data_IF_817366460612
#
_entry.id   IF_817366460612
#
_cell.length_a   1.000
_cell.length_b   1.000
_cell.length_c   1.000
_cell.angle_alpha   90.00
_cell.angle_beta   90.00
_cell.angle_gamma   90.00
#
_symmetry.space_group_name_H-M   'P 1'
#
loop_
_entity.id
_entity.type
_entity.pdbx_description
1 polymer ?
#
# COMPACT_ATOMS: atom_id res chain seq x y z
N UNK A 1 21.36 2.39 -6.92
CA UNK A 1 19.78 1.94 -6.68
C UNK A 1 19.88 1.23 -4.95
N UNK A 2 19.19 1.90 -4.04
CA UNK A 2 19.50 1.27 -2.51
C UNK A 2 18.41 0.04 -3.13
N UNK A 3 18.36 -1.54 -2.44
CA UNK A 3 17.00 -2.21 -2.46
C UNK A 3 17.19 -2.50 -1.10
N UNK A 4 15.95 -1.95 -0.99
CA UNK A 4 15.56 -2.10 0.89
C UNK A 4 15.65 -3.72 0.58
N UNK A 5 16.72 -4.70 1.48
CA UNK A 5 17.07 -5.96 1.67
C UNK A 5 15.51 -6.68 1.52
N UNK A 6 15.07 -7.79 1.81
CA UNK A 6 14.33 -8.84 2.64
C UNK A 6 13.97 -8.50 3.97
N UNK A 7 13.54 -7.58 4.36
CA UNK A 7 13.29 -7.57 5.95
C UNK A 7 11.95 -8.04 6.66
N UNK A 8 12.41 -8.92 7.45
CA UNK A 8 11.68 -9.97 7.95
C UNK A 8 10.25 -9.65 8.27
N UNK A 9 10.08 -8.17 9.04
CA UNK A 9 8.81 -7.40 9.02
C UNK A 9 8.09 -7.39 7.41
N UNK A 10 8.63 -7.03 6.33
CA UNK A 10 8.11 -7.07 5.49
C UNK A 10 7.48 -8.20 5.03
N UNK A 11 8.28 -9.29 5.42
CA UNK A 11 7.80 -10.56 4.53
C UNK A 11 7.17 -11.20 5.29
N UNK A 12 7.01 -11.08 6.72
CA UNK A 12 5.92 -11.65 7.61
C UNK A 12 4.35 -10.89 7.25
N UNK A 13 4.76 -9.01 6.81
CA UNK A 13 3.59 -8.69 6.43
C UNK A 13 3.21 -9.08 5.34
N UNK A 14 3.52 -9.28 4.36
CA UNK A 14 3.23 -10.06 2.99
C UNK A 14 2.91 -11.35 2.69
N UNK A 15 2.80 -11.75 3.81
CA UNK A 15 2.69 -13.32 3.86
C UNK A 15 0.91 -13.18 4.46
N UNK A 16 0.79 -12.46 5.34
CA UNK A 16 -0.74 -12.49 5.93
C UNK A 16 -1.40 -11.86 4.03
N UNK A 17 -1.28 -11.88 2.98
CA UNK A 17 -2.32 -11.69 2.01
C UNK A 17 -2.08 -12.62 1.31
N UNK A 18 -1.09 -14.24 1.30
CA UNK A 18 -1.66 -15.41 0.92
C UNK A 18 -2.48 -16.55 1.38
N UNK A 19 -2.98 -15.78 2.85
CA UNK A 19 -3.77 -17.03 3.07
C UNK A 19 -5.24 -16.34 2.93
N UNK A 20 -5.89 -15.44 1.84
CA UNK A 20 -6.64 -14.70 1.13
C UNK A 20 -7.35 -15.86 0.61
N UNK A 21 -8.44 -16.42 0.69
CA UNK A 21 -9.08 -17.39 -0.14
C UNK A 21 -10.21 -16.93 -0.86
N UNK A 22 -10.36 -15.70 -0.70
CA UNK A 22 -11.91 -15.40 -0.96
C UNK A 22 -11.50 -14.89 -2.59
N UNK A 23 -12.42 -15.13 -3.75
CA UNK A 23 -11.91 -14.76 -5.35
C UNK A 23 -12.36 -13.23 -5.27
N UNK A 24 -12.38 -12.81 -6.14
CA UNK A 24 -12.37 -11.36 -6.24
C UNK A 24 -13.61 -10.86 -6.12
N UNK A 25 -14.13 -11.31 -7.70
CA UNK A 25 -15.61 -11.31 -7.43
C UNK A 25 -16.78 -11.28 -5.67
N UNK A 26 -16.09 -12.66 -5.15
CA UNK A 26 -17.24 -12.67 -4.08
C UNK A 26 -16.97 -11.46 -2.93
N UNK A 27 -15.85 -10.38 -3.10
CA UNK A 27 -15.28 -9.58 -2.26
C UNK A 27 -16.47 -8.28 -2.32
N UNK A 28 -16.06 -7.20 -0.88
CA UNK A 28 -17.17 -6.23 -1.08
C UNK A 28 -16.58 -5.43 -1.61
N UNK A 29 -17.52 -4.50 -2.73
CA UNK A 29 -17.56 -3.50 -3.77
C UNK A 29 -17.04 -2.34 -3.38
N UNK A 30 -15.97 -1.89 -2.28
CA UNK A 30 -15.58 -1.05 -2.05
C UNK A 30 -13.63 -0.70 -1.58
N UNK A 31 -13.66 0.62 -2.08
CA UNK A 31 -12.04 0.86 -1.35
C UNK A 31 -12.11 1.04 -0.17
N UNK A 32 -11.23 -0.25 0.81
CA UNK A 32 -10.92 0.07 1.97
C UNK A 32 -9.43 0.30 2.61
N UNK A 33 -9.20 0.71 3.71
CA UNK A 33 -7.85 1.62 4.03
C UNK A 33 -7.61 1.57 5.51
N UNK A 34 -6.66 1.29 6.16
CA UNK A 34 -6.48 1.43 7.82
C UNK A 34 -5.11 2.21 7.63
N UNK A 35 -4.82 3.04 8.29
CA UNK A 35 -3.36 4.35 7.73
C UNK A 35 -3.22 4.25 9.19
N UNK A 36 -1.69 3.76 9.95
CA UNK A 36 -0.79 4.54 10.71
C UNK A 36 -0.52 6.11 10.39
N UNK A 37 -0.55 7.55 10.53
CA UNK A 37 0.14 8.54 10.18
C UNK A 37 1.41 8.54 10.49
N UNK A 38 2.09 7.56 10.12
CA UNK A 38 3.29 7.27 10.53
C UNK A 38 4.51 8.50 9.06
N UNK A 39 3.58 8.63 7.97
CA UNK A 39 4.40 9.72 6.82
C UNK A 39 3.78 11.07 6.88
N UNK A 40 4.18 12.34 6.42
CA UNK A 40 3.92 13.54 6.09
C UNK A 40 2.51 13.89 6.35
N UNK A 41 1.89 14.54 7.23
CA UNK A 41 0.51 15.27 7.35
C UNK A 41 0.11 15.93 6.02
N UNK A 42 0.82 16.86 5.38
CA UNK A 42 0.87 17.25 4.06
C UNK A 42 1.56 16.79 2.97
N UNK A 43 1.28 16.83 1.49
CA UNK A 43 2.23 16.78 0.43
C UNK A 43 3.32 17.12 0.57
N UNK A 44 4.48 16.78 0.90
CA UNK A 44 5.69 16.57 0.61
C UNK A 44 6.66 16.51 -0.75
N UNK A 45 7.11 17.91 -1.41
CA UNK A 45 8.30 17.12 -2.12
C UNK A 45 9.21 16.06 -1.34
N UNK A 46 9.82 15.40 -2.27
CA UNK A 46 11.02 14.04 -1.87
C UNK A 46 12.47 14.93 -2.62
N UNK A 47 13.17 15.45 -1.72
CA UNK A 47 14.91 15.84 -2.15
C UNK A 47 15.31 14.63 -3.12
N UNK A 48 14.31 13.23 -2.91
CA UNK A 48 15.36 12.17 -3.96
C UNK A 48 14.22 12.41 -5.55
N UNK A 49 14.82 12.57 -6.77
CA UNK A 49 14.40 12.61 -7.78
C UNK A 49 12.74 13.18 -8.14
N UNK A 50 12.16 14.51 -6.77
CA UNK A 50 11.91 15.29 -7.38
C UNK A 50 10.08 14.73 -6.87
N UNK A 51 10.06 13.80 -6.71
CA UNK A 51 8.84 13.02 -6.60
C UNK A 51 7.73 13.66 -5.11
N UNK A 52 6.54 13.38 -5.51
CA UNK A 52 5.83 14.28 -4.55
C UNK A 52 5.23 12.61 -3.64
N UNK A 53 5.52 13.23 -1.71
CA UNK A 53 5.09 12.02 -1.27
C UNK A 53 4.04 12.29 -0.60
N UNK A 54 3.15 11.38 -0.91
CA UNK A 54 1.15 10.92 -0.60
C UNK A 54 1.06 11.78 0.72
N UNK A 55 0.32 12.70 1.28
CA UNK A 55 0.10 12.94 2.59
C UNK A 55 -1.54 11.69 2.63
N UNK A 56 -1.19 10.75 3.62
CA UNK A 56 -2.31 10.21 4.28
C UNK A 56 -3.46 10.56 4.59
N UNK A 57 -3.27 11.78 5.39
CA UNK A 57 -4.34 12.18 6.13
C UNK A 57 -5.34 13.26 4.74
N UNK A 58 -4.98 13.74 4.08
CA UNK A 58 -5.19 14.51 2.68
C UNK A 58 -6.36 13.48 2.22
N UNK A 59 -5.30 12.28 1.87
CA UNK A 59 -6.04 11.26 1.14
C UNK A 59 -7.27 10.95 1.70
N UNK A 60 -7.30 10.69 2.62
CA UNK A 60 -8.48 10.00 3.58
C UNK A 60 -9.20 10.72 4.15
N UNK A 61 -9.10 12.26 4.22
CA UNK A 61 -9.68 13.19 5.09
C UNK A 61 -10.55 13.34 3.82
N UNK A 62 -10.16 13.96 2.40
CA UNK A 62 -10.80 13.78 0.86
C UNK A 62 -11.94 12.74 0.54
N UNK A 63 -11.36 11.49 0.73
CA UNK A 63 -12.17 10.39 0.50
C UNK A 63 -13.14 9.68 1.51
N UNK A 64 -12.98 9.88 2.70
CA UNK A 64 -13.69 8.91 4.09
C UNK A 64 -15.23 9.36 4.07
N UNK A 65 -15.77 9.77 3.28
CA UNK A 65 -17.00 10.06 3.60
C UNK A 65 -17.63 9.57 2.04
N UNK A 66 -16.92 9.34 1.13
CA UNK A 66 -17.45 8.78 0.11
C UNK A 66 -18.33 7.33 -0.40
N UNK A 67 -18.72 7.50 -0.95
CA UNK A 67 -19.95 6.14 -0.98
C UNK A 67 -19.34 4.91 -1.13
N UNK A 68 -18.57 4.58 -2.05
CA UNK A 68 -17.60 3.90 -2.86
C UNK A 68 -16.24 3.25 -1.60
N UNK A 69 -16.01 4.31 -0.79
CA UNK A 69 -14.59 3.92 0.27
C UNK A 69 -14.94 3.44 1.73
N UNK A 70 -14.53 2.83 2.41
CA UNK A 70 -14.11 2.91 3.65
C UNK A 70 -12.61 3.10 4.04
N UNK A 71 -12.51 4.11 4.26
CA UNK A 71 -10.89 4.81 4.75
C UNK A 71 -10.93 5.79 5.69
N UNK A 72 -9.73 4.97 6.25
CA UNK A 72 -9.85 6.13 7.34
C UNK A 72 -8.33 5.93 8.34
N UNK A 73 -8.09 7.23 9.48
CA UNK A 73 -6.71 6.76 10.01
C UNK A 73 -7.21 5.55 11.52
N UNK A 74 -6.11 4.68 11.77
CA UNK A 74 -6.68 3.96 12.45
C UNK A 74 -5.63 4.83 13.81
N UNK A 75 -4.75 4.98 13.63
CA UNK A 75 -3.58 5.59 14.77
C UNK A 75 -2.50 6.73 14.33
N UNK A 76 -2.38 7.50 15.08
CA UNK A 76 -1.57 8.79 15.14
C UNK A 76 -0.06 8.17 16.10
N UNK A 77 1.08 8.15 15.53
CA UNK A 77 2.37 8.40 16.25
C UNK A 77 2.21 9.64 17.62
N UNK A 78 2.64 9.64 18.77
CA UNK A 78 2.80 10.82 19.36
C UNK A 78 3.67 12.04 19.00
N UNK A 79 4.77 11.65 18.29
CA UNK A 79 5.21 12.88 17.77
C UNK A 79 4.74 13.64 16.66
N UNK A 80 3.51 12.77 15.97
CA UNK A 80 2.58 13.83 14.94
C UNK A 80 1.97 15.29 15.51
N UNK A 81 1.39 14.80 16.88
CA UNK A 81 0.17 15.41 17.23
C UNK A 81 1.10 17.11 17.48
N UNK A 82 2.48 17.36 17.71
CA UNK A 82 3.31 18.56 17.26
C UNK A 82 2.65 19.04 16.08
N UNK A 83 3.24 18.62 14.66
CA UNK A 83 2.94 18.99 13.83
C UNK A 83 1.77 19.32 13.19
N UNK A 84 0.78 17.87 13.93
CA UNK A 84 -1.03 18.70 13.88
C UNK A 84 -1.61 19.36 14.24
N UNK A 85 -1.10 19.95 15.73
CA UNK A 85 -1.42 21.18 16.36
C UNK A 85 -1.06 22.40 16.06
N UNK A 86 0.46 22.80 15.19
CA UNK A 86 1.06 23.84 14.82
C UNK A 86 0.25 24.09 13.14
N UNK A 87 -0.26 22.95 12.82
CA UNK A 87 -0.57 22.88 11.23
C UNK A 87 -2.17 23.19 11.38
N UNK A 88 -3.02 22.99 12.30
CA UNK A 88 -4.12 23.36 12.74
C UNK A 88 -5.18 22.09 12.12
N UNK A 89 -4.96 21.35 11.98
CA UNK A 89 -4.73 20.05 11.13
C UNK A 89 -5.64 18.93 12.02
N UNK A 90 -6.22 18.83 13.71
CA UNK A 90 -6.43 18.20 14.68
C UNK A 90 -7.83 17.82 14.56
N UNK A 91 -8.76 18.55 13.96
CA UNK A 91 -10.34 18.93 13.47
C UNK A 91 -9.85 17.68 12.18
N UNK A 92 -9.14 17.75 11.20
CA UNK A 92 -9.06 16.64 10.10
C UNK A 92 -9.19 15.27 10.37
N UNK A 93 -7.77 15.12 11.54
CA UNK A 93 -7.75 14.01 12.12
C UNK A 93 -8.96 13.59 12.55
N UNK A 94 -9.06 13.90 13.78
CA UNK A 94 -10.01 13.63 14.24
C UNK A 94 -11.91 12.88 13.55
N UNK A 95 -11.91 13.69 12.70
CA UNK A 95 -12.98 13.61 11.42
C UNK A 95 -13.01 12.40 10.80
N UNK A 96 -11.34 11.81 10.69
CA UNK A 96 -11.04 11.06 9.70
C UNK A 96 -10.56 9.85 10.07
N UNK A 97 -10.93 9.58 11.60
CA UNK A 97 -10.19 8.26 12.79
C UNK A 97 -11.61 7.37 11.98
N UNK A 98 -10.87 6.14 12.63
CA UNK A 98 -11.87 4.82 12.02
C UNK A 98 -10.95 3.50 13.21
N UNK A 99 -11.96 2.77 13.56
CA UNK A 99 -11.40 1.68 14.15
C UNK A 99 -10.04 1.21 13.16
N UNK A 100 -9.82 0.28 14.01
CA UNK A 100 -8.57 -0.50 13.16
C UNK A 100 -9.41 -2.13 12.43
N UNK A 101 -8.21 -2.49 11.49
CA UNK A 101 -9.02 -3.53 10.99
C UNK A 101 -7.94 -4.36 10.80
N UNK A 102 -7.82 -5.81 11.16
CA UNK A 102 -7.11 -6.62 10.78
C UNK A 102 -6.73 -7.28 9.24
N UNK A 103 -5.73 -7.24 8.63
CA UNK A 103 -5.36 -8.22 7.52
C UNK A 103 -6.50 -8.91 6.96
N UNK A 104 -6.57 -9.76 7.10
CA UNK A 104 -8.36 -10.77 7.10
C UNK A 104 -9.24 -9.99 6.59
N UNK A 105 -9.90 -9.02 7.50
CA UNK A 105 -10.96 -8.20 7.36
C UNK A 105 -10.58 -7.19 6.34
N UNK A 106 -9.84 -6.82 6.23
CA UNK A 106 -9.67 -5.99 4.71
C UNK A 106 -9.69 -6.80 3.83
N UNK A 107 -9.01 -7.94 3.72
CA UNK A 107 -8.96 -8.94 2.38
C UNK A 107 -10.46 -9.32 2.44
N UNK A 108 -11.38 -9.06 2.47
CA UNK A 108 -12.44 -8.93 2.27
C UNK A 108 -13.60 -7.83 1.38
N UNK A 109 -12.31 -6.92 1.21
CA UNK A 109 -12.71 -5.85 0.19
C UNK A 109 -11.85 -6.24 -1.48
N UNK A 110 -12.75 -5.66 -2.39
CA UNK A 110 -12.07 -5.70 -3.74
C UNK A 110 -11.13 -4.96 -3.76
N UNK A 111 -11.40 -3.86 -3.26
CA UNK A 111 -9.81 -3.14 -3.68
C UNK A 111 -8.94 -2.20 -2.26
N UNK A 112 -8.01 -2.26 -2.24
CA UNK A 112 -7.21 -2.20 -0.93
C UNK A 112 -6.47 -0.70 -0.78
N UNK A 113 -6.45 -0.01 -0.87
CA UNK A 113 -5.97 1.45 -0.79
C UNK A 113 -4.43 1.78 -0.57
N UNK A 114 -3.72 1.81 -0.59
CA UNK A 114 -1.87 1.64 -0.65
C UNK A 114 -1.27 2.91 -0.47
N UNK A 115 -1.51 3.88 0.47
CA UNK A 115 -0.32 5.04 0.33
C UNK A 115 0.77 4.64 1.09
N UNK A 116 1.85 5.32 0.72
CA UNK A 116 3.36 5.28 1.87
C UNK A 116 3.08 5.80 2.83
N UNK A 117 3.98 5.66 3.69
CA UNK A 117 3.93 6.07 5.46
C UNK A 117 5.29 7.32 5.38
N UNK A 118 5.82 6.45 6.80
CA UNK A 118 7.46 7.23 6.43
C UNK A 118 8.42 6.41 5.25
N UNK A 119 7.78 5.25 4.90
CA UNK A 119 8.51 3.98 3.90
C UNK A 119 7.46 3.70 3.28
N UNK A 120 7.47 2.11 2.64
CA UNK A 120 6.66 1.60 1.95
C UNK A 120 5.87 1.10 2.68
N UNK A 121 4.29 1.56 1.45
CA UNK A 121 2.49 0.80 2.11
C UNK A 121 3.24 -0.59 2.09
N UNK A 122 3.27 -0.88 4.14
CA UNK A 122 3.17 -2.53 4.20
C UNK A 122 1.71 -3.05 3.78
N UNK A 123 0.51 -1.92 3.31
CA UNK A 123 -0.49 -2.64 2.76
C UNK A 123 -0.46 -3.39 1.70
N UNK A 124 0.46 -2.30 0.52
CA UNK A 124 0.74 -2.78 -0.90
C UNK A 124 1.22 -4.03 -1.01
N UNK A 125 2.26 -4.88 0.40
CA UNK A 125 2.37 -6.49 0.23
C UNK A 125 1.59 -7.24 0.09
N UNK A 126 1.27 -7.02 1.20
CA UNK A 126 -0.28 -8.26 1.76
C UNK A 126 -1.44 -8.00 0.70
N UNK A 127 -1.63 -6.87 -0.33
CA UNK A 127 -2.70 -6.77 -0.92
C UNK A 127 -2.12 -7.00 -2.21
N UNK A 128 -1.10 -6.99 -3.04
CA UNK A 128 -0.46 -7.97 -3.67
C UNK A 128 -0.62 -9.14 -3.79
N UNK A 129 -0.60 -9.65 -2.75
CA UNK A 129 -0.41 -11.31 -2.26
C UNK A 129 -1.60 -11.95 -2.30
N UNK A 130 -3.01 -11.09 -2.69
CA UNK A 130 -3.82 -11.56 -2.13
C UNK A 130 -4.45 -11.93 -3.69
N UNK A 131 -6.23 -11.96 -3.19
CA UNK A 131 -7.14 -11.55 -4.53
C UNK A 131 -7.81 -10.38 -4.73
N UNK A 132 -7.08 -9.34 -3.71
CA UNK A 132 -7.67 -7.97 -4.21
C UNK A 132 -6.89 -7.11 -4.96
N UNK A 133 -7.36 -6.00 -5.32
CA UNK A 133 -6.63 -5.00 -6.31
C UNK A 133 -5.65 -4.00 -5.21
N UNK A 134 -4.97 -3.66 -5.45
CA UNK A 134 -4.00 -2.70 -4.79
C UNK A 134 -4.14 -1.44 -5.41
N UNK A 135 -4.25 -0.46 -5.09
CA UNK A 135 -4.53 0.67 -5.42
C UNK A 135 -3.58 1.83 -5.08
N UNK A 136 -2.52 2.10 -5.39
CA UNK A 136 -1.26 2.76 -4.92
C UNK A 136 -0.84 4.19 -6.18
N UNK A 137 -0.16 5.29 -5.01
CA UNK A 137 -0.09 6.46 -5.69
C UNK A 137 1.77 6.15 -6.41
N UNK A 138 1.32 6.59 -7.76
CA UNK A 138 2.68 6.12 -8.61
C UNK A 138 3.40 7.47 -8.92
N UNK A 139 4.27 7.71 -9.52
CA UNK A 139 5.72 6.60 -9.47
C UNK A 139 5.71 6.37 -7.86
N UNK A 140 6.44 5.46 -7.56
CA UNK A 140 7.20 4.68 -6.40
C UNK A 140 8.01 5.78 -5.95
N UNK A 141 7.86 6.22 -4.16
CA UNK A 141 9.27 7.49 -3.91
C UNK A 141 9.99 6.21 -3.53
N UNK A 142 9.66 5.21 -2.72
CA UNK A 142 10.63 3.79 -1.92
C UNK A 142 10.47 2.59 -2.70
N UNK A 143 11.69 1.72 -2.80
CA UNK A 143 11.29 0.31 -3.46
C UNK A 143 12.07 -0.38 -2.36
N UNK A 144 11.58 -1.65 -2.41
CA UNK A 144 11.98 -2.93 -1.92
C UNK A 144 12.45 -3.82 -2.98
N UNK A 145 12.84 -5.44 -2.58
CA UNK A 145 12.94 -6.20 -3.14
C UNK A 145 11.51 -7.06 -4.30
N UNK A 146 10.68 -7.07 -3.88
CA UNK A 146 9.46 -7.44 -4.31
C UNK A 146 9.27 -5.92 -5.68
N UNK A 147 9.57 -5.15 -5.70
CA UNK A 147 9.18 -3.84 -6.45
C UNK A 147 9.55 -4.02 -7.87
N UNK A 148 10.69 -5.02 -7.76
CA UNK A 148 11.68 -4.87 -9.23
C UNK A 148 10.46 -5.87 -9.93
N UNK A 149 10.33 -5.46 -11.10
CA UNK A 149 9.13 -6.15 -12.27
C UNK A 149 7.93 -5.73 -11.76
N UNK A 150 7.44 -4.98 -10.51
CA UNK A 150 6.11 -4.44 -10.64
C UNK A 150 5.53 -3.68 -11.87
N UNK A 151 4.92 -3.49 -12.35
CA UNK A 151 3.97 -2.56 -13.39
C UNK A 151 2.96 -2.16 -13.16
N UNK A 152 2.30 -0.62 -13.03
CA UNK A 152 1.31 -0.22 -13.21
C UNK A 152 0.26 -0.67 -14.15
N UNK A 153 -1.00 -0.48 -14.01
CA UNK A 153 -1.97 -1.68 -14.58
C UNK A 153 -2.06 -3.09 -15.17
N UNK A 154 -0.65 -3.18 -14.38
CA UNK A 154 -0.56 -5.04 -14.47
C UNK A 154 -0.90 -5.75 -13.32
N UNK A 155 -0.19 -5.03 -12.59
CA UNK A 155 -0.06 -6.09 -10.92
C UNK A 155 -0.38 -5.15 -9.99
N UNK A 156 -0.83 -3.94 -9.91
CA UNK A 156 -1.66 -2.82 -9.16
C UNK A 156 -2.64 -2.01 -10.15
N UNK A 157 -3.27 -0.86 -9.61
CA UNK A 157 -3.95 0.23 -10.16
C UNK A 157 -3.58 1.56 -9.77
N UNK A 158 -2.62 2.24 -10.53
CA UNK A 158 -1.77 3.49 -10.07
C UNK A 158 -2.89 4.89 -9.99
N UNK A 159 -2.72 5.04 -8.97
CA UNK A 159 -2.95 6.24 -8.51
C UNK A 159 -1.84 7.64 -8.79
N UNK A 160 -2.71 9.30 -8.90
CA UNK A 160 -2.06 10.03 -9.19
C UNK A 160 -1.45 9.96 -7.50
N UNK A 161 -0.27 10.82 -7.06
CA UNK A 161 0.46 11.18 -6.19
C UNK A 161 -0.36 11.65 -4.95
N UNK A 162 -1.25 12.36 -5.31
CA UNK A 162 -2.33 13.53 -4.53
C UNK A 162 -3.85 12.65 -4.43
N UNK A 163 -3.77 11.58 -4.88
CA UNK A 163 -5.16 10.50 -4.67
C UNK A 163 -5.74 11.49 -5.05
N UNK A 164 -5.84 12.64 -6.07
CA UNK A 164 -7.15 12.91 -6.55
C UNK A 164 -7.95 12.18 -7.54
N UNK A 165 -7.63 11.17 -8.24
CA UNK A 165 -7.77 10.18 -8.90
C UNK A 165 -8.65 8.64 -8.62
N UNK A 166 -8.89 8.83 -7.53
CA UNK A 166 -9.32 7.72 -6.55
C UNK A 166 -10.95 6.70 -7.04
N UNK A 167 -11.78 7.98 -7.23
CA UNK A 167 -12.93 8.05 -7.58
C UNK A 167 -13.18 7.28 -8.97
N UNK A 168 -12.18 7.90 -10.38
CA UNK A 168 -12.08 7.48 -11.26
C UNK A 168 -11.61 6.18 -11.78
N UNK A 169 -10.51 5.88 -10.90
CA UNK A 169 -9.94 4.39 -10.77
C UNK A 169 -10.85 3.39 -10.11
N UNK A 170 -11.58 3.74 -9.04
CA UNK A 170 -12.41 2.78 -8.17
C UNK A 170 -13.82 2.37 -9.99
N UNK A 171 -13.60 3.53 -10.60
CA UNK A 171 -15.23 3.45 -11.32
C UNK A 171 -14.68 2.51 -12.75
N UNK A 172 -13.42 2.57 -13.10
CA UNK A 172 -12.73 2.11 -14.35
C UNK A 172 -12.88 0.25 -13.69
N UNK A 173 -12.15 -0.14 -12.54
CA UNK A 173 -12.48 -1.31 -11.82
C UNK A 173 -13.59 -1.68 -11.83
N UNK A 174 -14.94 -0.99 -11.40
CA UNK A 174 -16.28 -1.79 -11.29
C UNK A 174 -16.59 -1.69 -12.87
N UNK A 175 -16.44 -0.92 -13.63
CA UNK A 175 -16.65 -0.96 -15.38
C UNK A 175 -16.46 -2.26 -15.75
N UNK A 176 -14.95 -2.37 -15.77
CA UNK A 176 -13.45 -3.74 -16.35
C UNK A 176 -13.53 -4.69 -15.17
N UNK A 177 -14.81 -5.13 -14.69
CA UNK A 177 -14.11 -6.51 -12.97
C UNK A 177 -13.22 -7.31 -13.61
N UNK A 178 -13.27 -8.28 -15.04
CA UNK A 178 -12.15 -9.37 -15.74
C UNK A 178 -10.58 -8.01 -15.21
N UNK A 179 -10.85 -7.12 -16.06
CA UNK A 179 -9.51 -6.46 -15.80
C UNK A 179 -8.83 -6.82 -14.61
N UNK A 180 -9.76 -6.05 -13.69
CA UNK A 180 -9.34 -5.80 -12.37
C UNK A 180 -8.79 -7.23 -11.48
N UNK A 181 -9.80 -8.26 -12.16
CA UNK A 181 -9.43 -9.59 -11.06
C UNK A 181 -7.83 -10.22 -11.85
N UNK A 182 -7.63 -9.89 -13.37
CA UNK A 182 -6.24 -10.22 -13.98
C UNK A 182 -5.16 -9.73 -13.36
N UNK A 183 -5.59 -8.06 -12.86
CA UNK A 183 -4.64 -7.21 -11.93
C UNK A 183 -4.03 -7.56 -10.66
N UNK A 184 -5.35 -8.38 -9.92
CA UNK A 184 -5.12 -9.20 -8.81
C UNK A 184 -4.18 -10.24 -9.34
N UNK A 185 -4.68 -10.97 -9.95
CA UNK A 185 -4.22 -12.32 -9.92
C UNK A 185 -2.82 -12.41 -10.29
N UNK A 186 -2.26 -11.55 -11.40
CA UNK A 186 -0.80 -10.83 -11.64
C UNK A 186 -0.10 -10.40 -10.25
N UNK A 187 -0.94 -9.58 -9.81
CA UNK A 187 0.00 -9.10 -8.55
C UNK A 187 0.46 -10.24 -7.48
N UNK A 188 -0.38 -11.37 -7.30
CA UNK A 188 -0.25 -12.08 -6.60
C UNK A 188 0.26 -13.41 -6.59
N UNK A 189 0.22 -13.95 -8.35
CA UNK A 189 1.76 -14.50 -8.88
C UNK A 189 2.86 -13.99 -8.77
N UNK A 190 3.12 -12.38 -8.47
CA UNK A 190 4.74 -12.23 -8.41
C UNK A 190 4.97 -12.14 -7.07
N UNK A 191 3.62 -12.16 -6.35
CA UNK A 191 4.00 -12.01 -4.69
C UNK A 191 4.65 -13.27 -4.44
N UNK A 192 3.84 -14.33 -4.57
CA UNK A 192 4.29 -15.76 -4.44
C UNK A 192 5.75 -16.46 -4.76
N UNK A 193 6.40 -15.29 -6.00
CA UNK A 193 7.44 -15.71 -6.44
C UNK A 193 8.36 -14.85 -5.19
N UNK A 194 8.31 -13.85 -5.39
CA UNK A 194 8.78 -12.60 -4.48
C UNK A 194 9.14 -13.12 -2.87
N UNK A 195 8.31 -13.95 -2.45
CA UNK A 195 7.72 -14.29 -0.78
C UNK A 195 8.06 -16.04 -1.20
N UNK A 196 8.64 -16.35 -1.99
CA UNK A 196 9.39 -17.96 -1.99
C UNK A 196 10.81 -17.92 -1.18
N UNK A 197 10.70 -18.83 -0.22
CA UNK A 197 11.66 -19.08 0.81
C UNK A 197 13.02 -19.33 0.15
N UNK A 198 13.30 -20.15 -0.97
CA UNK A 198 14.52 -20.51 -1.99
C UNK A 198 14.81 -19.10 -2.85
N UNK A 199 14.32 -18.28 -3.16
CA UNK A 199 14.38 -17.07 -3.68
C UNK A 199 14.73 -15.97 -2.79
N UNK A 200 14.26 -16.06 -1.60
CA UNK A 200 14.69 -14.61 -0.33
C UNK A 200 16.20 -15.08 0.09
N UNK A 201 16.25 -16.74 0.13
CA UNK A 201 17.32 -16.95 0.78
C UNK A 201 18.89 -17.21 -0.44
N UNK A 202 18.26 -16.90 -1.54
CA UNK A 202 19.62 -16.61 -2.60
C UNK A 202 19.88 -15.21 -2.68
N UNK A 203 18.59 -14.57 -2.91
CA UNK A 203 18.91 -12.67 -2.65
C UNK A 203 19.45 -12.44 -1.69
N UNK A 204 19.26 -12.74 -0.53
CA UNK A 204 19.92 -12.49 0.46
C UNK A 204 21.35 -13.02 1.01
N UNK A 205 21.69 -14.31 0.25
CA UNK A 205 23.33 -15.03 0.06
C UNK A 205 24.03 -13.98 -1.14
N UNK A 206 23.46 -13.63 -1.92
CA UNK A 206 23.84 -12.94 -3.05
C UNK A 206 24.42 -11.05 -2.56
N UNK A 207 23.01 -10.30 -1.79
CA UNK A 207 23.78 -9.46 -1.43
C UNK A 207 24.79 -9.52 -0.03
N UNK A 208 24.71 -10.82 0.72
CA UNK A 208 26.17 -10.85 1.57
C UNK A 208 27.50 -10.60 0.56
N UNK A 209 26.91 -11.72 -0.32
CA UNK A 209 28.66 -12.10 -1.15
C UNK A 209 28.83 -10.56 -1.81
N UNK A 210 28.29 -9.42 -2.07
CA UNK A 210 28.45 -8.55 -2.78
C UNK A 210 29.17 -7.59 -1.79
N UNK A 211 29.58 -7.86 -0.42
CA UNK A 211 30.10 -6.93 0.45
C UNK A 211 31.18 -7.11 1.19
N UNK A 212 31.77 -8.92 0.81
CA UNK A 212 32.54 -10.09 1.10
C UNK A 212 32.24 -9.79 2.98
N UNK A 213 31.14 -10.10 3.35
CA UNK A 213 30.62 -9.96 4.39
C UNK A 213 30.88 -11.53 4.87
N UNK A 214 31.82 -12.21 5.84
CA UNK A 214 31.86 -13.38 6.28
C UNK A 214 30.64 -13.47 6.80
N UNK A 215 29.95 -15.24 6.21
CA UNK A 215 28.52 -15.05 6.85
C UNK A 215 28.75 -16.22 8.36
#
# INVERSE_FOLDING_TARGET
MALLWPNGYLVSAALQGLVDEKSFMLKRRLVVGRFALSGPVQHIPTYHKGLMKTSRLSVVHHWRNASFTDVGISSVPMYQWTFLRELGLVGQVNSSIRPQMRVTELLQYRYILCIEGADVSTAFGWALASYSVPLHPYPFVYNVWYFNGLRPWVHFVPLKPDGSDLESAYWYCETHLRRCNEIALAGRQHMVRMLDVEYLSRIKREVVSLWNLEA
#
